data_IF_485252938626
#
_entry.id   IF_485252938626
#
_cell.length_a   1.000
_cell.length_b   1.000
_cell.length_c   1.000
_cell.angle_alpha   90.00
_cell.angle_beta   90.00
_cell.angle_gamma   90.00
#
_symmetry.space_group_name_H-M   'P 1'
#
loop_
_entity.id
_entity.type
_entity.pdbx_description
1 polymer ?
#
# COMPACT_ATOMS: atom_id res chain seq x y z
N UNK A 1 0.95 15.95 -6.41
CA UNK A 1 -0.17 16.00 -6.20
C UNK A 1 -0.42 14.62 -5.67
N UNK A 2 -0.76 14.18 -4.43
CA UNK A 2 -1.01 13.01 -3.76
C UNK A 2 -2.12 12.68 -4.49
N UNK A 3 -1.75 11.25 -5.21
CA UNK A 3 -3.11 10.43 -6.31
C UNK A 3 -3.81 9.82 -4.93
N UNK A 4 -4.95 10.64 -4.33
CA UNK A 4 -5.81 10.15 -3.41
C UNK A 4 -6.68 8.74 -4.32
N UNK A 5 -6.06 7.83 -4.13
CA UNK A 5 -6.95 6.40 -4.69
C UNK A 5 -8.28 6.92 -3.82
N UNK A 6 -9.44 7.49 -4.68
CA UNK A 6 -11.03 7.61 -3.90
C UNK A 6 -11.54 5.79 -3.43
N UNK A 7 -11.53 5.86 -2.25
CA UNK A 7 -12.09 4.95 -1.51
C UNK A 7 -11.23 3.50 -1.40
N UNK A 8 -10.74 3.21 -0.43
CA UNK A 8 -9.92 1.39 0.17
C UNK A 8 -10.71 0.68 -0.19
N UNK A 9 -10.68 -0.51 -0.65
CA UNK A 9 -11.37 -1.19 -0.82
C UNK A 9 -11.52 -1.92 0.39
N UNK A 10 -13.22 -3.05 0.18
CA UNK A 10 -13.47 -3.62 1.66
C UNK A 10 -12.38 -3.58 2.01
N UNK A 11 -11.39 -4.48 1.82
CA UNK A 11 -10.41 -5.37 2.29
C UNK A 11 -9.27 -4.30 3.06
N UNK A 12 -9.41 -3.38 2.68
CA UNK A 12 -8.47 -2.29 3.57
C UNK A 12 -8.30 -2.89 4.70
N UNK A 13 -7.03 -2.74 5.67
CA UNK A 13 -6.92 -3.42 6.88
C UNK A 13 -6.68 -2.61 7.47
N UNK A 14 -7.04 -1.85 8.36
CA UNK A 14 -7.70 -1.17 9.61
C UNK A 14 -6.47 -1.55 10.53
N UNK A 15 -5.63 -0.26 10.75
CA UNK A 15 -4.43 0.08 11.75
C UNK A 15 -4.33 1.24 12.88
N UNK A 16 -3.94 1.22 13.82
CA UNK A 16 -3.66 2.54 14.56
C UNK A 16 -3.22 3.89 13.63
N UNK A 17 -4.29 4.68 13.94
CA UNK A 17 -3.84 6.16 13.21
C UNK A 17 -5.06 6.37 12.43
N UNK A 18 -5.58 5.43 11.80
CA UNK A 18 -6.83 5.32 10.86
C UNK A 18 -7.95 6.18 11.47
N UNK A 19 -8.71 7.16 10.76
CA UNK A 19 -9.89 7.16 11.33
C UNK A 19 -11.38 6.61 10.82
N UNK A 20 -12.20 6.59 11.57
CA UNK A 20 -13.55 5.55 11.12
C UNK A 20 -14.75 6.63 11.62
N UNK A 21 -15.53 6.78 10.32
CA UNK A 21 -16.55 7.91 10.80
C UNK A 21 -17.51 6.84 11.08
N UNK A 22 -18.52 6.81 12.07
CA UNK A 22 -19.65 6.19 12.48
C UNK A 22 -20.97 7.02 12.67
N UNK A 23 -21.85 6.50 11.45
CA UNK A 23 -22.92 7.49 11.50
C UNK A 23 -24.26 5.88 12.54
N UNK A 24 -24.60 6.56 13.19
CA UNK A 24 -26.19 6.54 13.58
C UNK A 24 -26.96 6.69 13.38
N UNK A 25 -28.35 5.70 13.23
CA UNK A 25 -29.51 5.99 12.46
C UNK A 25 -30.60 5.56 13.15
N UNK A 26 -31.33 6.11 14.21
CA UNK A 26 -32.70 5.65 14.97
C UNK A 26 -32.98 6.40 15.94
N UNK A 27 -32.96 6.21 17.53
CA UNK A 27 -33.44 6.71 18.84
C UNK A 27 -32.30 8.22 18.72
N UNK A 28 -31.13 7.71 18.48
CA UNK A 28 -30.22 8.68 18.54
C UNK A 28 -29.28 8.80 17.30
N UNK A 29 -29.66 9.87 16.62
CA UNK A 29 -28.51 10.12 15.61
C UNK A 29 -27.97 11.36 15.57
N UNK A 30 -26.46 10.24 15.35
CA UNK A 30 -25.59 11.66 15.31
C UNK A 30 -24.37 11.01 14.01
N UNK A 31 -23.43 11.69 13.59
CA UNK A 31 -22.11 11.09 13.15
C UNK A 31 -20.99 11.70 13.69
N UNK A 32 -20.07 10.69 13.53
CA UNK A 32 -19.13 11.36 14.71
C UNK A 32 -17.93 10.41 13.66
N UNK A 33 -16.60 11.51 14.06
CA UNK A 33 -15.47 10.01 13.79
C UNK A 33 -14.62 9.99 14.80
N UNK A 34 -14.06 8.49 14.72
CA UNK A 34 -13.04 7.90 15.94
C UNK A 34 -11.74 7.44 15.42
N UNK A 35 -11.34 7.95 15.83
CA UNK A 35 -9.65 7.54 15.62
C UNK A 35 -9.38 6.25 16.50
N UNK A 36 -8.24 5.70 15.23
CA UNK A 36 -8.05 4.11 16.33
C UNK A 36 -7.05 4.82 16.96
N UNK A 37 -7.42 4.11 18.00
CA UNK A 37 -5.92 4.47 19.54
C UNK A 37 -4.93 3.95 19.24
N UNK A 38 -3.67 3.97 20.12
CA UNK A 38 -2.51 3.36 19.86
C UNK A 38 -2.56 1.72 20.53
N UNK A 39 -3.44 1.17 21.01
CA UNK A 39 -3.98 0.11 21.45
C UNK A 39 -5.11 -0.47 20.84
N UNK A 40 -5.17 -0.33 19.66
CA UNK A 40 -5.75 -0.33 17.90
C UNK A 40 -7.08 -0.80 18.11
N UNK A 41 -7.97 0.27 18.83
CA UNK A 41 -9.34 0.08 19.76
C UNK A 41 -10.16 1.81 19.03
N UNK A 42 -11.56 1.83 19.27
CA UNK A 42 -12.31 2.89 19.00
C UNK A 42 -13.08 2.90 20.17
N UNK A 43 -13.04 3.78 20.64
CA UNK A 43 -14.22 4.36 21.95
C UNK A 43 -15.30 4.45 21.40
N UNK A 44 -16.44 3.58 21.26
CA UNK A 44 -18.02 4.46 21.40
C UNK A 44 -18.88 4.43 22.15
N UNK A 45 -19.55 5.48 22.64
CA UNK A 45 -19.94 5.58 23.17
C UNK A 45 -21.18 5.03 23.75
N UNK A 46 -21.91 5.07 24.73
CA UNK A 46 -22.46 4.04 25.32
C UNK A 46 -22.49 2.10 24.85
N UNK A 47 -21.79 2.06 23.92
CA UNK A 47 -20.95 0.72 23.48
C UNK A 47 -19.93 0.02 24.26
N UNK A 48 -18.44 1.37 23.99
CA UNK A 48 -17.49 0.67 25.22
C UNK A 48 -16.47 0.46 24.17
N UNK A 49 -15.25 0.14 24.56
CA UNK A 49 -14.60 0.07 23.83
C UNK A 49 -14.44 -1.39 22.75
N UNK A 50 -13.73 -1.04 21.77
CA UNK A 50 -14.09 -2.37 20.42
C UNK A 50 -12.59 -2.11 19.72
N UNK A 51 -12.11 -3.00 19.54
CA UNK A 51 -10.56 -3.76 19.25
C UNK A 51 -11.20 -3.95 17.31
N UNK A 52 -10.75 -2.85 16.74
CA UNK A 52 -10.53 -2.93 15.10
C UNK A 52 -9.33 -2.84 14.48
N UNK A 53 -8.35 -2.48 15.07
CA UNK A 53 -6.71 -2.54 14.53
C UNK A 53 -6.59 -4.01 13.73
N UNK A 54 -5.93 -3.81 12.56
CA UNK A 54 -5.68 -5.53 12.43
C UNK A 54 -7.19 -6.23 11.49
N UNK A 55 -7.86 -5.42 11.47
CA UNK A 55 -9.28 -6.02 10.68
C UNK A 55 -9.89 -5.29 9.69
N UNK A 56 -10.19 -6.02 8.34
CA UNK A 56 -10.45 -6.05 7.43
C UNK A 56 -11.79 -4.65 7.78
N UNK A 57 -11.55 -3.73 6.98
CA UNK A 57 -12.86 -2.42 7.78
C UNK A 57 -14.66 -2.63 7.27
N UNK A 58 -15.01 -4.02 6.07
CA UNK A 58 -15.59 -5.24 6.03
C UNK A 58 -15.58 -5.95 7.22
N UNK A 59 -14.58 -6.43 8.09
CA UNK A 59 -15.02 -7.25 9.48
C UNK A 59 -15.30 -6.19 10.33
N UNK A 60 -14.47 -5.45 10.57
CA UNK A 60 -15.04 -3.82 11.64
C UNK A 60 -16.01 -3.33 11.40
N UNK A 61 -17.06 -3.13 10.11
CA UNK A 61 -18.06 -3.03 10.37
C UNK A 61 -18.72 -3.53 10.61
N UNK A 62 -19.14 -5.05 11.10
CA UNK A 62 -19.73 -5.90 10.93
C UNK A 62 -19.80 -6.05 12.22
N UNK A 63 -18.59 -5.94 12.98
CA UNK A 63 -18.40 -6.13 14.11
C UNK A 63 -19.07 -4.61 15.04
N UNK A 64 -18.63 -3.78 14.86
CA UNK A 64 -19.33 -3.01 15.33
C UNK A 64 -20.73 -2.41 14.98
N UNK A 65 -21.78 -2.98 13.94
CA UNK A 65 -22.99 -2.97 13.62
C UNK A 65 -23.56 -3.80 14.77
N UNK A 66 -23.10 -5.56 15.26
CA UNK A 66 -23.36 -6.21 15.99
C UNK A 66 -22.90 -5.58 17.47
N UNK A 67 -22.44 -4.67 17.89
CA UNK A 67 -22.42 -4.12 19.30
C UNK A 67 -23.39 -2.93 19.29
N UNK A 68 -23.66 -2.32 18.40
CA UNK A 68 -24.22 -1.12 18.10
C UNK A 68 -25.82 -1.89 18.76
N UNK A 69 -26.03 -2.60 17.53
CA UNK A 69 -27.43 -3.63 17.87
C UNK A 69 -27.84 -3.97 19.25
N UNK A 70 -26.45 -4.96 19.82
CA UNK A 70 -26.54 -5.27 21.05
C UNK A 70 -26.80 -4.03 22.36
N UNK A 71 -26.47 -2.95 21.83
CA UNK A 71 -26.65 -1.58 22.91
C UNK A 71 -27.77 -0.80 23.02
N UNK A 72 -28.19 -0.94 21.69
CA UNK A 72 -29.56 0.18 21.45
C UNK A 72 -30.04 -0.56 20.41
N UNK A 73 -31.71 -0.76 21.12
CA UNK A 73 -32.28 -1.22 20.22
C UNK A 73 -32.86 -0.27 18.88
N UNK A 74 -33.43 -0.77 17.94
CA UNK A 74 -33.64 0.23 16.62
C UNK A 74 -32.94 1.17 16.31
N UNK A 75 -31.51 1.08 16.41
CA UNK A 75 -30.84 1.65 15.54
C UNK A 75 -29.36 1.12 14.90
N UNK A 76 -29.52 1.69 13.31
CA UNK A 76 -28.74 1.29 12.89
C UNK A 76 -27.09 1.76 12.47
N UNK A 77 -26.49 1.16 12.26
CA UNK A 77 -24.90 1.54 12.25
C UNK A 77 -24.12 1.48 10.48
N UNK A 78 -23.96 2.95 10.27
CA UNK A 78 -23.22 3.16 8.48
C UNK A 78 -21.29 3.37 9.30
N UNK A 79 -20.85 2.74 8.89
CA UNK A 79 -19.20 2.73 9.40
C UNK A 79 -18.69 3.28 7.63
N UNK A 80 -17.78 3.96 7.61
CA UNK A 80 -16.91 4.12 6.52
C UNK A 80 -15.42 5.05 6.92
N UNK A 81 -14.57 4.98 6.34
CA UNK A 81 -13.31 5.14 6.47
C UNK A 81 -13.12 6.40 6.51
N UNK A 82 -12.91 7.58 7.70
CA UNK A 82 -12.74 9.14 7.14
C UNK A 82 -11.47 9.11 6.62
N UNK A 83 -10.56 8.91 7.57
CA UNK A 83 -9.12 9.63 7.30
C UNK A 83 -8.44 8.18 7.44
N UNK A 84 -7.51 7.85 6.41
CA UNK A 84 -6.36 7.09 6.63
C UNK A 84 -4.77 7.58 7.15
N UNK A 85 -4.45 6.97 7.97
CA UNK A 85 -3.27 7.19 8.44
C UNK A 85 -2.24 7.39 7.59
N UNK A 86 -1.14 8.34 8.19
CA UNK A 86 0.20 8.91 7.54
C UNK A 86 1.30 7.40 8.02
N UNK A 87 1.68 7.28 7.11
CA UNK A 87 3.21 6.11 7.03
C UNK A 87 4.64 6.67 6.69
N UNK A 88 5.19 6.94 7.59
CA UNK A 88 6.68 7.09 7.34
C UNK A 88 7.73 5.82 6.31
N UNK A 89 8.18 5.80 5.54
CA UNK A 89 8.60 5.26 4.82
C UNK A 89 10.16 5.19 4.43
N UNK A 90 11.39 4.51 4.07
CA UNK A 90 12.81 4.65 3.52
C UNK A 90 12.61 4.80 2.22
N UNK A 91 13.30 5.55 1.79
CA UNK A 91 13.50 4.86 0.05
C UNK A 91 14.99 4.90 0.12
N UNK A 92 15.72 4.15 -0.44
CA UNK A 92 17.39 3.91 -0.65
C UNK A 92 17.54 3.16 -1.70
N UNK A 93 18.75 2.87 -1.22
CA UNK A 93 19.55 2.42 -2.69
C UNK A 93 19.60 3.33 -3.99
N UNK A 94 18.92 2.96 -5.23
CA UNK A 94 19.49 3.79 -6.67
C UNK A 94 18.34 4.27 -6.75
N UNK A 95 17.23 4.97 -6.11
CA UNK A 95 16.16 6.22 -6.18
C UNK A 95 16.76 7.21 -6.66
N UNK A 96 15.94 7.96 -7.57
CA UNK A 96 16.41 9.35 -7.98
C UNK A 96 16.98 10.35 -6.54
N UNK A 97 15.79 10.28 -5.80
CA UNK A 97 15.85 10.91 -4.13
C UNK A 97 15.85 10.10 -3.19
N UNK A 98 16.73 9.15 -2.79
CA UNK A 98 16.54 8.77 -1.59
C UNK A 98 16.48 9.63 -0.75
N UNK A 99 15.67 8.58 0.81
CA UNK A 99 15.35 9.75 1.48
C UNK A 99 14.12 9.48 2.21
N UNK A 100 13.06 9.98 3.78
CA UNK A 100 12.01 9.78 4.39
C UNK A 100 10.85 10.17 3.44
N UNK A 101 10.03 9.49 3.35
CA UNK A 101 8.75 10.04 2.82
C UNK A 101 7.54 9.62 3.66
N UNK A 102 7.09 10.22 4.00
CA UNK A 102 5.43 10.38 4.29
C UNK A 102 4.40 10.06 3.33
N UNK A 103 3.87 9.24 3.32
CA UNK A 103 2.86 8.45 2.42
C UNK A 103 1.74 8.33 3.35
N UNK A 104 0.35 8.01 2.37
CA UNK A 104 -0.68 7.40 3.30
C UNK A 104 -0.34 5.62 3.04
N UNK A 105 -1.31 5.32 4.46
CA UNK A 105 -1.21 3.96 4.85
C UNK A 105 -1.86 3.27 3.66
N UNK A 106 -2.58 3.80 2.67
CA UNK A 106 -3.22 2.58 1.16
C UNK A 106 -2.07 2.70 0.30
N UNK A 107 -1.07 3.47 0.35
CA UNK A 107 0.54 3.91 -0.56
C UNK A 107 0.55 1.97 -1.15
N UNK A 108 1.65 2.07 -1.67
CA UNK A 108 2.33 0.73 -2.11
C UNK A 108 3.87 0.91 -2.75
N UNK A 109 4.30 0.37 -2.79
CA UNK A 109 6.12 -0.02 -3.37
C UNK A 109 6.22 1.46 -4.36
N UNK A 110 5.17 1.23 -5.36
CA UNK A 110 4.91 2.34 -6.37
C UNK A 110 4.82 3.75 -6.46
N UNK A 111 3.92 3.54 -5.45
CA UNK A 111 3.52 5.23 -4.88
C UNK A 111 4.89 5.54 -4.02
N UNK A 112 5.82 4.74 -3.33
CA UNK A 112 7.20 5.42 -2.90
C UNK A 112 8.48 5.24 -3.87
N UNK A 113 8.13 4.53 -4.75
CA UNK A 113 9.30 5.35 -6.15
C UNK A 113 8.59 6.80 -6.44
N UNK A 114 7.31 6.71 -7.03
CA UNK A 114 6.88 7.83 -7.88
C UNK A 114 7.35 9.15 -6.69
N UNK A 115 7.16 8.89 -5.44
CA UNK A 115 7.00 9.91 -4.74
C UNK A 115 8.74 10.25 -4.67
N UNK A 116 9.46 9.13 -4.50
CA UNK A 116 10.97 9.37 -4.85
C UNK A 116 11.81 10.19 -6.43
N UNK A 117 10.79 10.13 -6.61
CA UNK A 117 11.04 11.05 -8.23
C UNK A 117 11.41 9.93 -9.42
N UNK A 118 11.19 8.62 -8.56
CA UNK A 118 11.53 7.51 -9.61
C UNK A 118 12.92 6.65 -9.37
N UNK A 119 13.61 5.87 -10.29
CA UNK A 119 14.73 5.15 -10.09
C UNK A 119 15.39 5.89 -11.00
N UNK A 120 16.91 6.08 -10.44
CA UNK A 120 18.12 6.65 -11.06
C UNK A 120 18.45 5.72 -12.34
N UNK A 121 19.58 6.43 -13.17
CA UNK A 121 20.02 5.48 -14.02
C UNK A 121 20.68 4.22 -13.93
N UNK A 122 20.99 4.45 -12.93
CA UNK A 122 21.78 3.00 -12.52
C UNK A 122 21.12 2.46 -11.54
N UNK A 123 19.76 2.60 -11.09
CA UNK A 123 19.48 1.82 -9.83
C UNK A 123 18.70 0.66 -11.26
N UNK A 124 18.17 -0.78 -10.94
CA UNK A 124 17.56 -1.54 -11.07
C UNK A 124 16.04 -1.62 -11.52
N UNK A 125 15.69 -1.91 -12.76
CA UNK A 125 14.13 -2.10 -12.55
C UNK A 125 13.40 -3.03 -12.56
N UNK A 126 14.44 -4.27 -11.91
CA UNK A 126 14.34 -5.63 -11.90
C UNK A 126 14.40 -6.02 -10.60
N UNK A 127 15.05 -5.47 -9.75
CA UNK A 127 14.95 -5.83 -8.29
C UNK A 127 15.19 -4.60 -7.36
N UNK A 128 14.01 -4.92 -6.93
CA UNK A 128 13.50 -3.79 -6.29
C UNK A 128 12.64 -4.70 -4.68
N UNK A 129 13.04 -3.83 -3.77
CA UNK A 129 12.34 -4.69 -2.49
C UNK A 129 11.62 -3.88 -1.35
N UNK A 130 10.81 -4.54 -0.93
CA UNK A 130 10.04 -3.83 0.12
C UNK A 130 10.55 -4.47 1.42
N UNK A 131 11.17 -3.95 2.13
CA UNK A 131 11.77 -4.98 3.70
C UNK A 131 10.84 -4.22 4.72
N UNK A 132 10.61 -5.17 5.54
CA UNK A 132 9.94 -5.20 6.83
C UNK A 132 10.76 -5.53 7.96
N UNK A 133 11.27 -5.13 8.99
CA UNK A 133 11.80 -5.52 9.97
C UNK A 133 13.20 -6.57 9.66
N UNK A 134 14.08 -6.18 8.66
CA UNK A 134 14.69 -6.13 7.59
C UNK A 134 14.92 -7.44 6.97
N UNK A 135 13.47 -7.81 6.78
CA UNK A 135 12.79 -9.14 5.92
C UNK A 135 12.41 -8.35 4.66
N UNK A 136 12.88 -9.08 3.47
CA UNK A 136 12.31 -8.97 2.46
C UNK A 136 10.41 -9.29 2.27
N UNK A 137 9.39 -8.45 2.02
CA UNK A 137 8.23 -9.16 1.86
C UNK A 137 7.04 -8.93 0.85
N UNK A 138 8.02 -8.14 -0.21
CA UNK A 138 7.80 -8.27 -1.31
C UNK A 138 8.21 -7.33 -2.51
N UNK A 139 9.09 -7.77 -3.48
CA UNK A 139 10.00 -7.49 -4.69
C UNK A 139 8.79 -7.68 -6.24
N UNK A 140 9.33 -5.99 -6.82
CA UNK A 140 8.96 -5.53 -7.57
C UNK A 140 10.24 -5.66 -8.76
N UNK A 141 9.46 -6.50 -9.84
CA UNK A 141 9.73 -6.34 -11.16
C UNK A 141 8.91 -5.28 -12.38
N UNK A 142 9.70 -3.95 -12.25
CA UNK A 142 9.09 -3.23 -13.51
C UNK A 142 8.47 -3.69 -14.70
N UNK A 143 9.60 -5.26 -14.95
CA UNK A 143 8.97 -5.42 -16.39
C UNK A 143 7.92 -6.14 -16.59
N UNK A 144 7.79 -6.74 -15.47
CA UNK A 144 6.49 -7.40 -15.68
C UNK A 144 4.70 -6.68 -15.52
N UNK A 145 5.09 -5.19 -14.89
CA UNK A 145 4.48 -4.37 -15.33
C UNK A 145 4.39 -3.47 -16.59
N UNK A 146 5.60 -3.56 -17.28
CA UNK A 146 5.79 -2.26 -18.37
C UNK A 146 5.09 -2.91 -19.54
N UNK A 147 6.21 -4.28 -19.82
CA UNK A 147 6.10 -5.38 -20.53
C UNK A 147 4.88 -6.66 -20.41
N UNK A 148 4.60 -6.71 -19.48
CA UNK A 148 3.95 -8.21 -19.72
C UNK A 148 2.20 -7.16 -19.18
N UNK A 149 2.14 -6.12 -18.77
CA UNK A 149 0.84 -5.88 -17.91
C UNK A 149 0.71 -6.15 -16.59
N UNK A 150 1.53 -7.05 -15.65
CA UNK A 150 1.17 -7.82 -14.38
C UNK A 150 1.42 -6.86 -13.57
N UNK A 151 0.18 -6.34 -12.77
CA UNK A 151 0.18 -5.64 -11.28
C UNK A 151 -0.53 -6.16 -10.12
N UNK A 152 0.49 -6.85 -9.56
CA UNK A 152 1.02 -7.99 -8.85
C UNK A 152 1.19 -7.29 -7.30
N UNK A 153 1.22 -6.29 -6.87
CA UNK A 153 1.53 -5.64 -5.84
C UNK A 153 0.07 -5.37 -4.51
N UNK A 154 0.22 -6.56 -3.53
CA UNK A 154 -0.29 -6.87 -2.53
C UNK A 154 -0.06 -6.08 -1.26
N UNK A 155 0.95 -5.49 -0.88
CA UNK A 155 1.50 -5.12 0.49
C UNK A 155 1.34 -3.94 0.13
N UNK A 156 0.61 -3.11 1.43
CA UNK A 156 0.74 -1.89 2.02
C UNK A 156 1.53 -1.26 2.91
N UNK A 157 2.04 -0.44 2.48
CA UNK A 157 3.11 0.35 3.23
C UNK A 157 2.90 0.49 5.12
N UNK A 158 3.71 0.43 5.38
CA UNK A 158 3.68 0.75 7.06
C UNK A 158 4.70 1.33 7.55
N UNK A 159 4.27 2.07 8.58
CA UNK A 159 5.74 3.02 9.05
C UNK A 159 6.95 2.31 9.48
N UNK A 160 8.19 2.98 9.04
CA UNK A 160 9.53 1.86 9.14
C UNK A 160 9.60 1.14 8.23
N UNK A 161 8.71 0.82 7.09
CA UNK A 161 9.14 -0.12 5.66
C UNK A 161 10.56 0.82 5.10
N UNK A 162 11.01 -0.23 4.37
CA UNK A 162 12.29 0.31 3.51
C UNK A 162 12.08 -0.05 2.03
N UNK A 163 11.64 0.93 0.92
CA UNK A 163 12.00 0.28 -0.22
C UNK A 163 13.22 0.15 -1.01
N UNK A 164 13.97 -0.63 -1.17
CA UNK A 164 15.23 -0.76 -1.67
C UNK A 164 15.62 -0.80 -2.73
N UNK A 165 15.99 0.01 -3.77
CA UNK A 165 16.04 -0.12 -5.25
C UNK A 165 17.32 -0.54 -5.06
N UNK A 166 17.99 -2.16 -5.88
CA UNK A 166 19.48 -2.43 -6.05
C UNK A 166 19.59 -1.96 -6.96
N UNK A 167 21.50 -1.61 -7.12
CA UNK A 167 22.19 -1.47 -8.42
C UNK A 167 21.85 -2.06 -9.85
N UNK A 168 21.63 -1.49 -11.11
CA UNK A 168 21.35 -2.27 -11.79
C UNK A 168 22.52 -3.54 -12.47
N UNK A 169 22.41 -4.45 -12.76
CA UNK A 169 23.43 -5.61 -13.09
C UNK A 169 23.98 -5.75 -14.45
N UNK A 170 23.51 -6.48 -15.52
CA UNK A 170 23.98 -6.89 -16.52
C UNK A 170 22.64 -6.01 -17.77
N UNK A 171 23.40 -5.26 -18.49
CA UNK A 171 22.37 -4.74 -19.60
C UNK A 171 23.00 -5.39 -20.84
N UNK A 172 21.86 -5.73 -21.40
CA UNK A 172 22.26 -6.18 -22.93
C UNK A 172 20.94 -5.33 -23.97
N UNK A 173 21.88 -5.09 -25.12
CA UNK A 173 21.88 -4.03 -25.99
C UNK A 173 21.15 -5.09 -27.18
N UNK A 174 20.11 -5.12 -27.77
CA UNK A 174 19.49 -5.57 -28.44
C UNK A 174 19.05 -4.41 -29.47
N UNK A 175 19.31 -4.24 -30.75
CA UNK A 175 19.61 -3.58 -31.95
C UNK A 175 19.06 -4.30 -33.13
N UNK A 176 18.72 -3.62 -33.90
CA UNK A 176 18.32 -4.26 -35.42
C UNK A 176 16.52 -4.64 -35.95
N UNK A 177 16.31 -5.19 -36.83
CA UNK A 177 14.84 -5.36 -37.56
C UNK A 177 14.23 -6.27 -36.60
N UNK A 178 13.46 -5.38 -35.21
CA UNK A 178 12.90 -5.44 -33.82
C UNK A 178 11.79 -4.60 -33.84
N UNK A 179 11.03 -5.27 -32.79
CA UNK A 179 9.65 -4.08 -32.24
C UNK A 179 10.42 -2.86 -31.58
N UNK A 180 11.01 -3.20 -30.30
CA UNK A 180 11.64 -2.57 -29.33
C UNK A 180 12.88 -2.59 -28.99
N UNK A 181 13.98 -1.52 -30.18
CA UNK A 181 15.17 -2.00 -30.10
C UNK A 181 15.50 -0.78 -28.71
N UNK A 182 16.68 -1.24 -27.64
CA UNK A 182 16.54 -1.00 -26.71
C UNK A 182 17.88 -1.59 -25.49
N UNK A 183 18.20 -0.88 -24.48
CA UNK A 183 19.10 -1.43 -23.48
C UNK A 183 17.96 -2.09 -22.76
N UNK A 184 18.21 -3.39 -22.56
CA UNK A 184 17.65 -4.10 -21.30
C UNK A 184 18.21 -5.16 -20.09
N UNK A 185 17.83 -4.85 -19.12
CA UNK A 185 18.25 -5.03 -18.09
C UNK A 185 18.21 -6.75 -17.34
N UNK A 186 19.05 -7.46 -17.60
CA UNK A 186 18.95 -8.82 -17.63
C UNK A 186 19.21 -9.66 -15.79
N UNK A 187 18.71 -10.26 -15.45
CA UNK A 187 19.01 -11.08 -14.16
C UNK A 187 20.24 -11.88 -14.82
N UNK A 188 20.74 -12.25 -13.40
CA UNK A 188 21.99 -13.52 -13.49
C UNK A 188 21.58 -14.83 -14.06
N UNK A 189 20.58 -15.26 -13.80
CA UNK A 189 20.44 -16.80 -14.77
C UNK A 189 19.15 -16.71 -15.90
N UNK A 190 19.21 -14.97 -16.22
CA UNK A 190 18.36 -15.13 -17.58
C UNK A 190 19.07 -15.34 -19.16
N UNK A 191 17.89 -16.17 -19.86
CA UNK A 191 18.27 -16.92 -21.03
C UNK A 191 18.53 -15.39 -21.72
N UNK A 192 19.31 -15.61 -22.60
CA UNK A 192 19.44 -14.66 -23.69
C UNK A 192 17.95 -14.29 -24.11
N UNK A 193 17.37 -15.40 -24.77
CA UNK A 193 16.09 -15.54 -25.90
C UNK A 193 15.28 -15.21 -24.76
N UNK A 194 15.14 -14.96 -23.14
CA UNK A 194 14.05 -14.09 -22.95
C UNK A 194 14.18 -13.20 -22.88
N UNK A 195 15.37 -12.23 -22.93
CA UNK A 195 15.13 -10.88 -23.21
C UNK A 195 14.99 -10.00 -24.54
N UNK A 196 15.25 -11.49 -25.91
CA UNK A 196 14.66 -10.76 -26.85
C UNK A 196 13.64 -10.69 -27.16
N UNK A 197 13.26 -11.85 -26.56
CA UNK A 197 11.11 -12.14 -26.36
C UNK A 197 10.47 -10.42 -25.96
N UNK A 198 11.55 -9.74 -25.11
CA UNK A 198 11.16 -7.78 -24.66
C UNK A 198 10.97 -7.28 -26.02
N UNK A 199 11.93 -7.63 -26.94
CA UNK A 199 12.75 -6.38 -27.81
C UNK A 199 11.22 -6.80 -29.16
#
# INVERSE_FOLDING_TARGET
MPINEPNPDSGYMLDVGDVLQIQLVGQDDYVEDFLISSDGSINLPSVGKIIVAGLSLNDASKLIKSKVNSAFIGTEAFISLSEIRDVNILVTGNAQNPGIYTLTGNSNILHAISAAGGISEFGSLREINLLRDNIIIESLDVYDLLIEGQYNLKKRLRSGDVVFIEARKNIVTIDGAINRPAMYEALDDQKLISIIEYA
#
